data_IF_803292003267
#
_entry.id   IF_803292003267
#
_cell.length_a   1.000
_cell.length_b   1.000
_cell.length_c   1.000
_cell.angle_alpha   90.00
_cell.angle_beta   90.00
_cell.angle_gamma   90.00
#
_symmetry.space_group_name_H-M   'P 1'
#
loop_
_entity.id
_entity.type
_entity.pdbx_description
1 polymer ?
#
# COMPACT_ATOMS: atom_id res chain seq x y z
N UNK A 1 8.97 -107.67 -9.49
CA UNK A 1 8.29 -107.32 -11.44
C UNK A 1 8.50 -105.55 -10.73
N UNK A 2 9.06 -105.26 -11.24
CA UNK A 2 9.09 -103.91 -12.72
C UNK A 2 8.21 -102.95 -12.82
N UNK A 3 8.06 -102.28 -13.26
CA UNK A 3 9.19 -100.65 -13.19
C UNK A 3 8.21 -99.82 -13.97
N UNK A 4 8.58 -98.78 -13.08
CA UNK A 4 8.54 -96.99 -13.54
C UNK A 4 7.85 -96.48 -14.77
N UNK A 5 7.76 -94.96 -14.71
CA UNK A 5 7.75 -94.04 -15.79
C UNK A 5 5.91 -93.84 -16.46
N UNK A 6 5.85 -92.49 -16.54
CA UNK A 6 6.34 -91.59 -16.94
C UNK A 6 5.50 -90.20 -16.61
N UNK A 7 6.40 -88.79 -16.32
CA UNK A 7 5.47 -87.67 -16.16
C UNK A 7 4.96 -87.28 -17.76
N UNK A 8 4.57 -86.18 -17.94
CA UNK A 8 4.27 -84.90 -18.95
C UNK A 8 2.78 -84.55 -18.86
N UNK A 9 1.99 -83.24 -18.35
CA UNK A 9 1.04 -82.64 -18.86
C UNK A 9 1.23 -81.28 -17.91
N UNK A 10 2.00 -80.11 -18.16
CA UNK A 10 1.87 -79.48 -17.47
C UNK A 10 2.91 -78.48 -18.18
N UNK A 11 2.91 -78.02 -19.64
CA UNK A 11 3.29 -77.60 -20.58
C UNK A 11 2.42 -76.48 -21.70
N UNK A 12 1.23 -76.99 -21.66
CA UNK A 12 0.44 -76.60 -22.63
C UNK A 12 -0.26 -75.00 -22.11
N UNK A 13 -0.64 -74.98 -21.36
CA UNK A 13 -1.53 -73.61 -20.50
C UNK A 13 -0.68 -72.53 -20.60
N UNK A 14 0.49 -72.12 -20.17
CA UNK A 14 1.75 -70.86 -20.59
C UNK A 14 1.66 -70.14 -21.68
N UNK A 15 2.31 -70.54 -22.20
CA UNK A 15 2.54 -70.43 -23.55
C UNK A 15 1.51 -69.66 -24.15
N UNK A 16 -0.49 -69.45 -24.57
CA UNK A 16 -0.93 -69.08 -24.65
C UNK A 16 -1.19 -67.86 -23.74
N UNK A 17 -1.04 -67.83 -22.60
CA UNK A 17 -1.44 -66.51 -21.91
C UNK A 17 -0.45 -65.54 -22.36
N UNK A 18 0.86 -65.85 -22.01
CA UNK A 18 2.05 -65.13 -22.48
C UNK A 18 2.18 -64.47 -23.87
N UNK A 19 1.30 -64.96 -25.38
CA UNK A 19 1.11 -64.65 -26.21
C UNK A 19 -0.09 -63.74 -26.45
N UNK A 20 -1.06 -63.97 -25.69
CA UNK A 20 -2.22 -62.83 -26.18
C UNK A 20 -1.87 -61.72 -24.99
N UNK A 21 -1.04 -61.49 -24.07
CA UNK A 21 -0.31 -60.25 -23.20
C UNK A 21 0.23 -59.21 -24.03
N UNK A 22 1.17 -60.17 -24.89
CA UNK A 22 2.04 -59.47 -25.74
C UNK A 22 1.28 -58.64 -26.88
N UNK A 23 0.60 -59.27 -27.45
CA UNK A 23 -0.53 -58.88 -28.56
C UNK A 23 -1.55 -57.63 -28.04
N UNK A 24 -2.07 -57.76 -26.93
CA UNK A 24 -2.95 -56.61 -26.02
C UNK A 24 -2.07 -55.35 -25.35
N UNK A 25 -0.97 -55.46 -24.84
CA UNK A 25 0.26 -54.67 -24.66
C UNK A 25 0.70 -53.91 -25.69
N UNK A 26 0.94 -54.16 -27.18
CA UNK A 26 1.46 -53.57 -28.33
C UNK A 26 0.93 -52.60 -28.69
N UNK A 27 -0.76 -53.23 -28.67
CA UNK A 27 -1.86 -52.17 -29.60
C UNK A 27 -2.55 -51.21 -28.44
N UNK A 28 -2.23 -51.68 -27.09
CA UNK A 28 -2.53 -50.48 -25.67
C UNK A 28 -1.42 -49.18 -25.57
N UNK A 29 0.08 -49.72 -26.12
CA UNK A 29 0.73 -48.91 -26.11
C UNK A 29 1.21 -47.92 -27.17
N UNK A 30 1.00 -48.95 -28.66
CA UNK A 30 0.70 -48.02 -29.72
C UNK A 30 -0.22 -47.09 -29.69
N UNK A 31 -1.70 -47.13 -29.31
CA UNK A 31 -2.76 -46.20 -29.44
C UNK A 31 -2.42 -44.94 -28.31
N UNK A 32 -2.09 -45.52 -27.20
CA UNK A 32 -1.62 -44.31 -26.30
C UNK A 32 -0.58 -43.93 -26.73
N UNK A 33 0.41 -44.31 -27.51
CA UNK A 33 1.60 -43.47 -27.70
C UNK A 33 1.30 -42.64 -29.32
N UNK A 34 0.10 -42.97 -30.00
CA UNK A 34 -0.47 -42.12 -31.04
C UNK A 34 -1.29 -40.94 -30.47
N UNK A 35 -2.50 -41.45 -29.20
CA UNK A 35 -2.95 -39.99 -28.49
C UNK A 35 -2.44 -39.73 -28.18
N UNK A 36 -1.03 -39.57 -27.48
CA UNK A 36 -0.33 -38.56 -26.71
C UNK A 36 0.85 -38.50 -27.75
N UNK A 37 1.05 -38.41 -28.91
CA UNK A 37 1.53 -37.69 -30.07
C UNK A 37 0.77 -37.18 -30.85
N UNK A 38 -0.50 -37.12 -31.06
CA UNK A 38 -1.61 -36.35 -31.70
C UNK A 38 -2.14 -35.54 -30.69
N UNK A 39 -2.27 -35.97 -29.24
CA UNK A 39 -2.15 -34.61 -28.12
C UNK A 39 -0.88 -33.29 -27.76
N UNK A 40 0.45 -34.14 -28.25
CA UNK A 40 1.61 -33.64 -28.17
C UNK A 40 1.51 -32.54 -29.62
N UNK A 41 1.00 -32.80 -30.74
CA UNK A 41 0.85 -32.69 -32.33
C UNK A 41 -0.02 -31.83 -32.49
N UNK A 42 -1.36 -31.44 -30.82
CA UNK A 42 -1.91 -30.57 -30.96
C UNK A 42 -0.93 -29.08 -30.56
N UNK A 43 -0.24 -28.56 -31.73
CA UNK A 43 0.37 -27.82 -31.06
C UNK A 43 0.03 -26.64 -30.82
N UNK A 44 0.32 -26.50 -29.62
CA UNK A 44 -0.77 -25.02 -28.62
C UNK A 44 0.00 -23.79 -29.24
N UNK A 45 -1.00 -23.25 -30.02
CA UNK A 45 -0.29 -21.85 -30.71
C UNK A 45 0.87 -20.99 -29.59
N UNK A 46 2.08 -21.45 -30.02
CA UNK A 46 3.05 -20.87 -28.86
C UNK A 46 2.32 -18.96 -28.73
N UNK A 47 1.84 -18.69 -28.74
CA UNK A 47 0.94 -17.35 -29.13
C UNK A 47 -0.17 -17.32 -28.08
N UNK A 48 -0.78 -18.27 -28.21
CA UNK A 48 -2.30 -19.06 -27.06
C UNK A 48 -1.42 -19.37 -26.14
N UNK A 49 -0.37 -20.86 -25.97
CA UNK A 49 0.46 -21.00 -24.70
C UNK A 49 0.98 -19.30 -23.89
N UNK A 50 1.78 -18.80 -24.86
CA UNK A 50 2.49 -17.67 -24.27
C UNK A 50 1.07 -16.57 -23.63
N UNK A 51 0.04 -16.56 -24.54
CA UNK A 51 -0.99 -15.42 -23.72
C UNK A 51 -1.69 -16.46 -22.45
N UNK A 52 -1.79 -17.29 -22.61
CA UNK A 52 -2.21 -18.07 -21.53
C UNK A 52 -1.13 -17.82 -20.31
N UNK A 53 0.24 -18.31 -20.53
CA UNK A 53 1.35 -18.24 -19.30
C UNK A 53 1.43 -16.82 -19.04
N UNK A 54 1.25 -15.62 -19.68
CA UNK A 54 1.13 -13.94 -19.48
C UNK A 54 -0.29 -13.65 -18.82
N UNK A 55 -1.10 -14.28 -19.03
CA UNK A 55 -2.44 -14.16 -18.33
C UNK A 55 -2.35 -15.21 -16.77
N UNK A 56 -1.65 -16.16 -17.00
CA UNK A 56 -1.84 -17.01 -15.40
C UNK A 56 -0.50 -16.07 -14.80
N UNK A 57 0.31 -15.49 -15.16
CA UNK A 57 0.93 -14.86 -14.76
C UNK A 57 0.55 -13.17 -13.89
N UNK A 58 -0.53 -12.73 -14.48
CA UNK A 58 -1.49 -11.72 -13.66
C UNK A 58 -1.93 -11.99 -12.57
N UNK A 59 -2.72 -13.60 -12.64
CA UNK A 59 -3.25 -14.16 -11.40
C UNK A 59 -2.07 -14.67 -10.29
N UNK A 60 -1.22 -14.91 -10.85
CA UNK A 60 0.01 -14.82 -9.14
C UNK A 60 0.54 -13.71 -8.33
N UNK A 61 0.84 -12.76 -9.08
CA UNK A 61 0.31 -11.25 -8.28
C UNK A 61 -0.59 -10.73 -7.54
N UNK A 62 -1.75 -11.46 -8.04
CA UNK A 62 -2.79 -11.23 -7.37
C UNK A 62 -3.23 -12.34 -6.39
N UNK A 63 -2.44 -13.37 -6.25
CA UNK A 63 -2.55 -14.19 -5.14
C UNK A 63 -1.99 -14.11 -3.48
N UNK A 64 -2.69 -14.34 -2.76
CA UNK A 64 -3.17 -14.16 -1.14
C UNK A 64 -1.41 -14.34 -0.87
N UNK A 65 -0.72 -15.69 -1.58
CA UNK A 65 0.83 -16.04 -1.36
C UNK A 65 1.56 -15.10 -1.88
N UNK A 66 1.50 -14.45 -3.07
CA UNK A 66 1.97 -13.41 -3.10
C UNK A 66 2.29 -12.40 -2.60
N UNK A 67 1.03 -11.95 -1.99
CA UNK A 67 1.05 -10.29 -1.27
C UNK A 67 1.64 -10.44 0.03
N UNK A 68 1.53 -11.85 0.79
CA UNK A 68 2.39 -12.00 1.67
C UNK A 68 3.68 -12.11 1.62
N UNK A 69 4.48 -12.39 0.64
CA UNK A 69 5.73 -12.63 -0.12
C UNK A 69 6.36 -11.17 0.33
N UNK A 70 5.64 -10.20 -0.44
CA UNK A 70 5.68 -8.79 -0.34
C UNK A 70 5.68 -8.33 0.77
N UNK A 71 4.96 -8.34 1.72
CA UNK A 71 4.65 -8.15 3.21
C UNK A 71 5.51 -8.56 3.81
N UNK A 72 6.05 -9.72 4.09
CA UNK A 72 7.50 -10.42 4.18
C UNK A 72 8.54 -9.66 3.81
N UNK A 73 8.94 -9.75 2.83
CA UNK A 73 10.16 -8.99 2.12
C UNK A 73 10.12 -7.46 2.59
N UNK A 74 9.22 -6.55 2.34
CA UNK A 74 9.20 -5.11 3.17
C UNK A 74 9.76 -5.15 4.99
N UNK A 75 8.84 -6.36 5.46
CA UNK A 75 9.02 -6.42 6.77
C UNK A 75 10.57 -6.46 6.73
N UNK A 76 11.22 -7.47 6.15
CA UNK A 76 12.79 -7.82 6.46
C UNK A 76 13.61 -6.16 5.76
N UNK A 77 13.12 -5.92 4.72
CA UNK A 77 13.88 -4.83 4.11
C UNK A 77 13.89 -3.45 5.10
N UNK A 78 13.05 -3.36 6.18
CA UNK A 78 12.57 -2.11 7.02
C UNK A 78 13.40 -2.56 8.29
N UNK A 79 13.26 -3.36 8.62
CA UNK A 79 13.48 -4.23 9.97
C UNK A 79 11.98 -3.94 11.28
N UNK A 80 11.22 -4.01 10.66
CA UNK A 80 10.20 -3.62 11.25
C UNK A 80 9.47 -4.79 11.84
N UNK A 81 8.21 -4.73 12.48
CA UNK A 81 7.76 -6.20 13.57
C UNK A 81 6.88 -6.48 12.30
N UNK A 82 6.62 -8.07 12.24
CA UNK A 82 5.83 -8.61 11.17
C UNK A 82 4.21 -8.16 11.36
N UNK A 83 3.29 -7.69 10.62
CA UNK A 83 2.25 -7.28 10.97
C UNK A 83 1.04 -8.47 11.10
N UNK A 84 0.18 -8.39 11.88
CA UNK A 84 -0.72 -9.50 12.10
C UNK A 84 -1.84 -9.01 10.76
N UNK A 85 -1.78 -9.81 9.48
CA UNK A 85 -2.54 -10.08 8.95
C UNK A 85 -3.87 -9.80 8.88
N UNK A 86 -4.79 -10.07 9.98
CA UNK A 86 -5.81 -9.87 10.37
C UNK A 86 -6.21 -8.35 10.21
N UNK A 87 -4.84 -7.73 10.89
CA UNK A 87 -5.33 -6.27 11.23
C UNK A 87 -4.88 -5.37 10.03
N UNK A 88 -4.31 -5.86 8.83
CA UNK A 88 -3.89 -5.37 7.99
C UNK A 88 -5.34 -5.79 6.94
N UNK A 89 -6.60 -6.70 7.05
CA UNK A 89 -7.71 -6.94 6.77
C UNK A 89 -8.29 -5.84 7.68
N UNK A 90 -8.87 -5.69 8.82
CA UNK A 90 -9.21 -4.82 9.15
C UNK A 90 -9.43 -3.49 9.15
N UNK A 91 -10.55 -2.88 9.10
CA UNK A 91 -10.68 -1.43 9.47
C UNK A 91 -10.11 -0.41 10.10
N UNK A 92 -9.14 0.25 9.40
CA UNK A 92 -8.13 1.13 9.78
C UNK A 92 -9.27 2.63 10.88
N UNK A 93 -8.91 2.91 12.15
CA UNK A 93 -9.56 3.53 12.94
C UNK A 93 -9.23 4.92 12.07
N UNK A 94 -10.20 6.09 11.67
CA UNK A 94 -10.67 6.99 11.29
C UNK A 94 -11.35 8.22 11.96
N UNK A 95 -10.28 9.71 11.38
CA UNK A 95 -11.20 10.27 12.65
C UNK A 95 -10.95 11.67 11.47
N UNK A 96 -12.40 12.48 11.56
CA UNK A 96 -12.05 13.92 11.03
C UNK A 96 -12.94 14.30 12.17
N UNK A 97 -12.26 15.22 13.08
CA UNK A 97 -12.88 16.03 14.06
C UNK A 97 -12.95 17.83 13.57
N UNK A 98 -11.75 17.96 12.82
CA UNK A 98 -12.09 19.25 12.33
C UNK A 98 -12.36 19.25 10.62
N UNK A 99 -13.46 20.25 10.40
CA UNK A 99 -13.59 20.54 8.79
C UNK A 99 -13.99 21.29 8.53
N UNK A 100 -14.21 21.69 6.77
CA UNK A 100 -13.76 22.91 6.41
C UNK A 100 -15.25 24.36 6.80
N UNK A 101 -15.96 23.44 7.54
CA UNK A 101 -17.47 24.68 8.08
C UNK A 101 -17.60 24.98 9.27
N UNK A 102 -16.51 24.05 10.36
CA UNK A 102 -16.15 24.31 11.69
C UNK A 102 -14.94 24.44 11.99
N UNK A 103 -13.99 25.50 11.30
CA UNK A 103 -12.22 25.91 11.82
C UNK A 103 -12.50 26.03 12.99
N UNK A 104 -11.10 25.49 13.61
CA UNK A 104 -10.57 25.77 14.89
C UNK A 104 -9.58 26.35 15.36
N UNK A 105 -9.67 27.69 15.57
CA UNK A 105 -8.55 28.42 16.42
C UNK A 105 -7.77 28.19 17.63
N UNK A 106 -6.41 27.71 17.31
CA UNK A 106 -5.49 28.20 18.58
C UNK A 106 -4.69 29.20 18.82
N UNK A 107 -4.85 29.60 19.98
CA UNK A 107 -4.07 30.87 20.30
C UNK A 107 -2.58 30.32 20.37
N UNK A 108 -1.23 31.47 20.69
CA UNK A 108 0.17 31.25 21.19
C UNK A 108 -0.24 30.76 22.56
N UNK A 109 0.70 29.69 22.65
CA UNK A 109 0.44 28.82 24.35
C UNK A 109 -0.58 27.94 24.22
N UNK A 110 -1.76 27.77 23.68
CA UNK A 110 -2.69 26.54 24.09
C UNK A 110 -2.07 25.24 22.92
N UNK A 111 -2.81 24.81 23.43
CA UNK A 111 -3.01 23.21 23.30
C UNK A 111 -3.99 22.89 22.68
N UNK A 112 -4.06 21.93 21.96
CA UNK A 112 -5.77 21.26 21.65
C UNK A 112 -5.50 19.40 21.05
N UNK A 113 -6.26 18.60 21.86
CA UNK A 113 -6.37 17.06 21.52
C UNK A 113 -7.77 16.61 20.30
N UNK A 114 -7.05 16.29 19.21
CA UNK A 114 -8.30 16.00 18.30
C UNK A 114 -7.45 14.33 17.79
N UNK A 115 -8.57 13.55 18.31
CA UNK A 115 -8.23 11.96 18.46
C UNK A 115 -6.50 11.37 18.70
N UNK A 116 -6.25 11.17 17.85
CA UNK A 116 -4.82 10.72 18.26
C UNK A 116 -3.21 11.44 18.05
N UNK A 117 -3.79 13.27 17.63
CA UNK A 117 -3.23 13.94 17.38
C UNK A 117 -3.06 14.54 18.30
N UNK A 118 -2.16 15.71 19.07
CA UNK A 118 -2.06 16.87 19.43
C UNK A 118 -1.58 18.05 18.87
N UNK A 119 -2.32 19.20 19.07
CA UNK A 119 -1.38 20.30 17.90
C UNK A 119 -1.06 21.39 19.00
N UNK A 120 -0.31 22.22 19.42
CA UNK A 120 0.14 23.00 19.91
C UNK A 120 0.68 24.08 19.41
N UNK A 121 0.27 25.11 19.55
CA UNK A 121 0.53 26.81 19.02
C UNK A 121 1.78 27.91 19.90
N UNK A 122 2.71 27.36 19.48
CA UNK A 122 3.99 28.29 20.04
C UNK A 122 4.28 29.78 19.12
N UNK A 123 4.95 30.77 19.73
CA UNK A 123 5.76 31.81 19.41
C UNK A 123 7.27 31.88 19.85
N UNK A 124 7.95 31.85 18.93
CA UNK A 124 9.15 31.98 19.17
C UNK A 124 10.11 32.62 18.76
N UNK A 125 10.95 33.26 18.87
CA UNK A 125 11.99 34.57 18.82
C UNK A 125 13.31 33.33 18.01
N UNK A 126 13.25 33.76 16.26
CA UNK A 126 14.39 33.16 15.83
C UNK A 126 14.88 34.10 15.04
N UNK A 127 16.48 33.68 15.19
CA UNK A 127 17.49 34.58 14.69
C UNK A 127 17.43 34.07 12.86
N UNK A 128 17.38 34.75 12.40
CA UNK A 128 17.49 34.50 10.69
C UNK A 128 19.14 35.24 10.45
N UNK A 129 19.70 34.61 9.71
CA UNK A 129 20.96 34.89 9.21
C UNK A 129 21.15 35.14 7.91
N UNK A 130 20.91 36.33 6.92
CA UNK A 130 21.10 36.36 5.77
C UNK A 130 21.47 37.60 4.97
N UNK A 131 23.09 37.02 4.15
CA UNK A 131 23.63 38.04 3.20
C UNK A 131 24.45 38.92 4.60
N UNK A 132 24.73 38.14 5.79
CA UNK A 132 25.45 38.96 7.18
C UNK A 132 24.73 39.23 7.72
N UNK A 133 23.26 39.40 7.49
CA UNK A 133 22.98 40.76 8.72
C UNK A 133 21.77 39.43 9.46
N UNK A 134 22.06 39.77 10.65
CA UNK A 134 21.15 38.83 12.04
C UNK A 134 19.93 39.62 12.54
N UNK A 135 18.67 39.17 11.52
CA UNK A 135 17.33 39.68 12.51
C UNK A 135 17.02 38.57 13.38
N UNK A 136 16.28 39.16 14.73
CA UNK A 136 15.32 38.56 15.57
C UNK A 136 14.28 38.56 15.01
N UNK A 137 13.62 37.83 14.54
CA UNK A 137 12.27 37.79 14.70
C UNK A 137 11.18 36.67 15.26
N UNK A 138 10.12 37.19 15.81
CA UNK A 138 9.15 36.25 16.17
C UNK A 138 8.25 35.19 15.12
N UNK A 139 8.57 34.12 15.41
CA UNK A 139 7.40 32.95 14.50
C UNK A 139 7.10 32.40 15.41
N UNK A 140 5.31 32.29 14.81
CA UNK A 140 4.45 31.06 15.00
C UNK A 140 4.56 29.52 14.58
N UNK A 141 4.51 28.33 15.26
CA UNK A 141 5.03 26.87 15.13
C UNK A 141 3.49 26.73 15.49
N UNK A 142 2.68 25.21 14.29
CA UNK A 142 2.02 24.67 14.77
C UNK A 142 2.86 23.86 15.17
N UNK A 143 2.85 23.01 16.43
CA UNK A 143 3.29 21.78 16.59
C UNK A 143 2.56 20.78 16.68
N UNK A 144 2.93 19.52 15.50
CA UNK A 144 1.91 18.51 16.00
C UNK A 144 2.98 17.31 16.84
N UNK A 145 2.07 16.44 17.59
CA UNK A 145 2.23 15.29 18.09
C UNK A 145 1.38 14.42 17.80
N UNK A 146 2.16 13.17 17.36
CA UNK A 146 1.03 11.96 17.08
C UNK A 146 1.21 11.21 19.15
N UNK A 147 -0.13 11.29 19.62
CA UNK A 147 -0.40 10.37 20.47
C UNK A 147 -0.75 9.09 21.07
N UNK A 148 -1.02 8.32 19.38
CA UNK A 148 -1.51 7.49 19.56
C UNK A 148 0.08 6.28 19.52
N UNK A 149 -0.66 5.02 19.95
CA UNK A 149 0.56 3.93 19.93
C UNK A 149 0.73 3.41 18.22
N UNK A 150 0.40 3.95 17.77
CA UNK A 150 0.80 3.04 16.64
C UNK A 150 0.97 4.39 15.31
N UNK A 151 1.42 4.27 14.47
CA UNK A 151 1.81 5.59 13.34
C UNK A 151 0.58 5.84 12.64
N UNK A 152 0.29 6.79 12.57
CA UNK A 152 -0.97 8.15 11.83
C UNK A 152 -0.62 8.64 10.81
N UNK A 153 -1.12 8.10 9.81
CA UNK A 153 -1.11 8.97 8.78
C UNK A 153 -2.11 9.99 8.84
N UNK A 154 -1.66 11.67 8.48
CA UNK A 154 -2.96 12.75 8.38
C UNK A 154 -2.73 13.44 7.36
N UNK A 155 -3.78 14.35 7.43
CA UNK A 155 -4.05 15.25 6.34
C UNK A 155 -4.17 16.61 7.47
N UNK A 156 -3.76 17.91 7.59
CA UNK A 156 -3.86 19.04 8.38
C UNK A 156 -3.50 20.12 7.17
N UNK A 157 -4.69 20.25 6.98
CA UNK A 157 -4.85 21.75 6.66
C UNK A 157 -5.02 23.17 7.54
N UNK A 158 -4.63 24.41 7.31
CA UNK A 158 -4.10 25.04 8.44
C UNK A 158 -3.89 26.77 8.26
N UNK A 159 -4.41 27.54 8.39
CA UNK A 159 -3.93 29.10 8.22
C UNK A 159 -3.75 29.76 9.32
N UNK A 160 -2.72 31.32 9.50
CA UNK A 160 -3.22 31.91 10.16
C UNK A 160 -4.21 32.45 10.44
N UNK A 161 -5.17 32.68 11.72
CA UNK A 161 -6.38 33.23 12.03
C UNK A 161 -6.91 34.36 11.74
N UNK A 162 -5.64 35.71 11.62
CA UNK A 162 -5.49 37.12 11.07
C UNK A 162 -5.96 37.24 9.66
N UNK A 163 -6.27 38.09 8.85
CA UNK A 163 -6.23 38.35 7.90
C UNK A 163 -4.67 38.99 7.19
N UNK A 164 -4.40 39.07 5.93
CA UNK A 164 -3.47 39.66 5.42
C UNK A 164 -2.23 37.95 4.80
N UNK A 165 -1.65 38.87 3.81
CA UNK A 165 -0.49 37.30 3.78
C UNK A 165 0.75 37.23 4.60
N UNK A 166 1.20 35.83 4.55
CA UNK A 166 2.29 35.72 5.46
C UNK A 166 3.38 36.08 4.45
N UNK A 167 4.53 36.71 4.86
CA UNK A 167 5.57 37.24 3.92
C UNK A 167 6.68 36.34 3.92
N UNK A 168 6.76 35.58 4.95
CA UNK A 168 8.05 34.72 5.05
C UNK A 168 7.50 33.65 5.60
N UNK A 169 6.84 32.42 5.37
CA UNK A 169 7.16 31.13 5.81
C UNK A 169 8.28 30.55 5.54
N UNK A 170 8.96 29.94 6.55
CA UNK A 170 10.08 29.16 6.89
C UNK A 170 9.92 27.86 6.39
N UNK A 171 10.38 27.02 5.66
CA UNK A 171 9.80 25.54 5.01
C UNK A 171 10.86 24.75 5.95
N UNK A 172 10.68 24.22 7.21
CA UNK A 172 10.89 23.05 7.78
C UNK A 172 11.06 22.20 7.42
N UNK A 173 11.95 20.91 6.77
CA UNK A 173 11.66 19.40 6.44
C UNK A 173 11.08 19.16 7.66
N UNK A 174 9.86 18.29 7.27
CA UNK A 174 9.14 17.21 8.26
C UNK A 174 8.17 16.16 7.46
N UNK A 175 8.13 14.72 7.89
CA UNK A 175 7.26 14.36 6.91
C UNK A 175 5.64 14.63 7.09
N UNK A 176 5.11 15.27 6.07
CA UNK A 176 3.38 15.69 5.73
C UNK A 176 2.99 14.83 6.11
N UNK A 177 3.30 13.23 5.58
CA UNK A 177 2.01 12.23 5.65
C UNK A 177 1.55 11.58 6.91
N UNK A 178 2.58 11.06 7.32
CA UNK A 178 2.47 10.10 8.19
C UNK A 178 3.32 10.78 9.75
N UNK A 179 2.55 10.33 10.73
CA UNK A 179 3.56 10.63 11.92
C UNK A 179 3.88 8.83 13.07
N UNK A 180 5.31 8.99 13.34
CA UNK A 180 5.00 7.56 13.97
C UNK A 180 4.82 8.02 15.09
N UNK A 181 4.39 6.58 16.49
CA UNK A 181 4.40 6.43 17.65
C UNK A 181 5.10 7.70 18.47
N UNK A 182 4.71 8.75 18.96
CA UNK A 182 5.24 9.77 19.83
C UNK A 182 6.18 10.97 19.03
N UNK A 183 6.10 10.89 17.80
CA UNK A 183 6.69 11.74 17.20
C UNK A 183 6.31 13.10 16.51
N UNK A 184 6.94 13.91 16.63
CA UNK A 184 6.27 15.38 16.65
C UNK A 184 7.35 16.03 15.59
N UNK A 185 6.57 17.19 15.11
CA UNK A 185 7.17 17.96 14.44
C UNK A 185 6.54 19.52 14.71
N UNK A 186 7.25 20.16 14.04
CA UNK A 186 6.95 21.90 14.02
C UNK A 186 6.79 22.78 12.20
N UNK A 187 5.57 23.21 12.50
CA UNK A 187 5.33 23.78 10.99
C UNK A 187 5.06 24.78 10.94
N UNK A 188 5.71 25.72 10.31
CA UNK A 188 6.03 27.36 10.67
C UNK A 188 4.79 27.82 9.74
N UNK A 189 3.76 28.64 10.35
CA UNK A 189 2.60 29.56 9.76
C UNK A 189 2.87 30.70 9.58
N UNK A 190 3.41 31.44 10.49
CA UNK A 190 4.18 32.85 9.75
C UNK A 190 5.11 33.41 10.93
N UNK A 191 5.62 34.61 10.61
CA UNK A 191 6.67 35.34 11.29
C UNK A 191 4.96 36.35 12.41
N UNK A 192 5.64 36.61 13.62
CA UNK A 192 4.93 37.17 14.50
C UNK A 192 4.41 36.45 15.88
N UNK A 193 3.46 36.77 16.46
CA UNK A 193 2.84 36.02 17.54
C UNK A 193 1.27 35.89 17.17
N UNK A 194 0.89 34.92 16.18
CA UNK A 194 -0.31 34.53 15.54
C UNK A 194 -1.27 33.63 16.03
N UNK A 195 -2.29 33.67 15.91
CA UNK A 195 -3.15 32.36 16.08
C UNK A 195 -3.53 31.38 15.21
N UNK A 196 -3.80 30.20 15.00
CA UNK A 196 -3.75 29.22 13.78
C UNK A 196 -5.02 28.70 13.83
N UNK A 197 -5.52 28.78 12.85
CA UNK A 197 -6.95 28.27 12.81
C UNK A 197 -6.82 26.79 11.65
N UNK A 198 -7.08 25.82 12.38
CA UNK A 198 -6.88 24.24 11.82
C UNK A 198 -8.39 24.65 11.06
N UNK A 199 -8.24 24.22 9.56
CA UNK A 199 -9.46 24.38 8.51
C UNK A 199 -10.02 22.67 8.75
N UNK A 200 -9.37 21.69 8.39
CA UNK A 200 -9.49 20.51 8.06
C UNK A 200 -8.31 19.40 8.61
N UNK A 201 -8.80 18.62 9.47
CA UNK A 201 -7.88 17.76 10.57
C UNK A 201 -8.43 16.35 9.97
N UNK A 202 -7.82 15.30 9.06
CA UNK A 202 -8.08 14.15 8.79
C UNK A 202 -6.90 13.33 9.89
N UNK A 203 -7.13 11.82 9.94
CA UNK A 203 -5.85 11.24 10.40
C UNK A 203 -6.57 9.60 10.57
N UNK A 204 -5.93 8.49 10.30
CA UNK A 204 -5.89 7.64 9.76
C UNK A 204 -5.15 6.57 11.12
N UNK A 205 -5.30 5.69 11.63
CA UNK A 205 -4.40 4.78 12.64
C UNK A 205 -4.36 3.52 11.70
N UNK A 206 -2.71 3.80 11.61
CA UNK A 206 -2.29 2.58 10.78
C UNK A 206 -1.19 1.33 11.15
N UNK A 207 -1.11 0.49 10.00
CA UNK A 207 -0.03 -0.24 11.01
C UNK A 207 1.54 0.17 10.41
N UNK A 208 2.73 -0.58 10.75
CA UNK A 208 3.95 -0.34 10.95
C UNK A 208 4.54 -0.26 9.03
N UNK A 209 3.64 -1.39 8.64
CA UNK A 209 4.01 -1.43 7.33
C UNK A 209 3.58 -0.32 6.29
N UNK A 210 2.37 -0.30 6.72
CA UNK A 210 1.04 0.57 6.35
C UNK A 210 1.89 2.48 6.45
N UNK A 211 2.34 2.70 7.31
CA UNK A 211 3.45 3.78 7.63
C UNK A 211 4.08 4.04 6.18
N UNK A 212 4.74 3.24 6.16
CA UNK A 212 6.14 3.24 5.11
C UNK A 212 5.64 2.89 3.96
N UNK A 213 4.31 2.21 3.54
CA UNK A 213 3.58 2.52 2.35
C UNK A 213 3.24 3.76 1.61
N UNK A 214 2.93 3.97 2.95
CA UNK A 214 1.79 5.55 2.33
C UNK A 214 2.68 6.68 2.42
N UNK A 215 3.92 6.65 3.00
CA UNK A 215 5.34 7.61 3.08
C UNK A 215 5.74 7.60 1.36
N UNK A 216 5.93 5.87 1.15
CA UNK A 216 6.05 6.17 -0.57
C UNK A 216 5.48 6.86 -1.41
N UNK A 217 3.92 7.50 -1.19
CA UNK A 217 3.38 8.05 -2.08
C UNK A 217 3.98 9.47 -2.46
N UNK A 218 4.24 9.89 -3.28
CA UNK A 218 4.58 11.40 -3.42
C UNK A 218 3.44 12.44 -2.66
N UNK A 219 3.81 13.09 -1.89
CA UNK A 219 2.74 14.24 -1.08
C UNK A 219 1.67 14.77 -2.17
N UNK A 220 2.03 15.30 -3.40
CA UNK A 220 1.24 16.00 -3.95
C UNK A 220 -0.32 15.16 -4.73
N UNK A 221 0.11 13.58 -4.93
CA UNK A 221 -0.93 12.25 -5.15
C UNK A 221 -2.34 12.73 -3.92
N UNK A 222 -1.29 13.26 -2.31
CA UNK A 222 -2.29 13.11 -1.73
C UNK A 222 -3.42 14.28 -1.45
N UNK A 223 -3.30 15.24 -2.30
CA UNK A 223 -4.02 16.37 -2.51
C UNK A 223 -3.23 17.74 -1.02
N UNK A 224 -2.34 17.13 -0.79
CA UNK A 224 -1.89 18.15 0.45
C UNK A 224 -1.42 19.55 0.19
N UNK A 225 -1.77 20.86 0.90
CA UNK A 225 -1.09 22.54 0.19
C UNK A 225 1.06 22.22 -0.31
N UNK A 226 0.55 22.98 -1.43
CA UNK A 226 2.08 23.32 -1.66
C UNK A 226 2.89 23.66 -0.62
N UNK A 227 2.43 23.92 0.73
CA UNK A 227 3.62 24.00 1.62
C UNK A 227 4.39 23.08 1.82
N UNK A 228 3.33 22.13 2.65
CA UNK A 228 3.15 20.86 3.16
C UNK A 228 3.95 19.96 1.99
N UNK A 229 3.48 19.86 0.56
CA UNK A 229 4.28 19.17 -0.57
C UNK A 229 5.97 19.40 -0.02
N UNK A 230 6.92 20.53 -0.41
CA UNK A 230 7.87 21.01 -0.37
C UNK A 230 8.01 20.68 0.92
N UNK A 231 7.70 20.56 2.12
CA UNK A 231 8.18 20.06 3.73
C UNK A 231 8.50 18.90 3.54
N UNK A 232 7.75 17.77 2.94
CA UNK A 232 7.66 16.50 2.95
C UNK A 232 8.93 15.65 3.53
N UNK A 233 9.84 15.28 3.86
CA UNK A 233 10.94 14.35 3.76
C UNK A 233 10.42 12.79 4.84
N UNK A 234 10.28 11.67 4.23
CA UNK A 234 9.84 10.64 4.38
C UNK A 234 11.05 9.77 5.23
N UNK A 235 11.95 10.41 5.07
CA UNK A 235 13.66 9.90 5.37
C UNK A 235 14.42 9.27 4.51
N UNK A 236 15.31 9.01 4.51
CA UNK A 236 16.40 8.50 3.29
C UNK A 236 16.28 7.42 3.06
N UNK A 237 15.97 5.92 3.81
CA UNK A 237 15.28 4.73 3.69
C UNK A 237 13.91 4.64 2.99
N UNK A 238 12.84 5.75 2.72
CA UNK A 238 11.84 5.61 1.79
C UNK A 238 12.17 6.03 0.67
N UNK A 239 12.21 5.46 -0.66
CA UNK A 239 12.32 5.98 -2.05
C UNK A 239 10.63 6.64 -2.48
N UNK A 240 9.97 7.35 -2.74
CA UNK A 240 8.84 7.64 -3.28
C UNK A 240 8.48 6.82 -4.66
N UNK A 241 7.15 6.46 -4.72
CA UNK A 241 6.72 5.49 -5.75
C UNK A 241 7.11 6.31 -7.37
N UNK A 242 7.60 6.19 -8.31
CA UNK A 242 7.36 6.66 -9.48
C UNK A 242 6.58 6.88 -10.44
N UNK A 243 6.00 5.76 -10.56
CA UNK A 243 4.65 4.96 -11.15
C UNK A 243 3.30 5.65 -10.83
N UNK A 244 3.13 6.46 -9.68
CA UNK A 244 1.70 6.80 -9.10
C UNK A 244 1.82 8.66 -10.30
N UNK A 245 0.11 8.41 -11.11
CA UNK A 245 0.12 9.39 -11.64
C UNK A 245 -0.53 10.49 -10.38
N UNK A 246 0.53 11.31 -9.76
CA UNK A 246 0.52 12.11 -8.51
C UNK A 246 -0.74 13.08 -9.21
N UNK A 247 -0.27 13.73 -10.04
CA UNK A 247 -1.23 15.29 -10.88
C UNK A 247 -2.86 14.56 -10.60
N UNK A 248 -3.31 13.61 -11.00
CA UNK A 248 -4.31 12.61 -11.54
C UNK A 248 -5.01 12.68 -9.92
N UNK A 249 -4.25 11.74 -9.18
CA UNK A 249 -4.95 11.60 -8.39
C UNK A 249 -5.07 12.96 -7.48
N UNK A 250 -4.60 13.35 -7.82
CA UNK A 250 -4.67 15.01 -6.83
C UNK A 250 -6.13 15.52 -7.20
N UNK A 251 -5.78 15.37 -8.54
CA UNK A 251 -7.46 16.34 -9.25
C UNK A 251 -8.64 15.83 -9.11
N UNK A 252 -8.29 14.11 -8.53
CA UNK A 252 -9.80 13.13 -8.69
C UNK A 252 -10.12 13.11 -7.44
N UNK A 253 -8.93 13.27 -6.07
CA UNK A 253 -9.52 13.88 -4.41
C UNK A 253 -10.34 15.52 -4.72
N UNK A 254 -9.69 16.65 -5.00
CA UNK A 254 -10.10 17.40 -5.43
C UNK A 254 -11.96 17.76 -6.27
N UNK A 255 -11.97 16.88 -7.16
CA UNK A 255 -13.39 16.99 -7.52
C UNK A 255 -14.43 16.15 -7.22
N UNK A 256 -13.68 15.05 -5.72
CA UNK A 256 -14.17 14.25 -5.05
C UNK A 256 -14.70 12.68 -5.89
N UNK A 257 -14.05 12.35 -6.58
CA UNK A 257 -14.36 10.92 -7.45
C UNK A 257 -14.23 9.90 -6.16
N UNK A 258 -13.64 9.85 -5.07
CA UNK A 258 -12.79 8.92 -3.91
C UNK A 258 -12.32 10.08 -2.49
N UNK A 259 -12.41 9.83 -1.21
CA UNK A 259 -11.88 10.76 -0.62
C UNK A 259 -10.11 10.52 -0.68
N UNK A 260 -9.73 11.31 0.51
CA UNK A 260 -8.16 10.92 0.67
C UNK A 260 -8.19 10.22 1.43
N UNK A 261 -9.19 9.64 2.49
CA UNK A 261 -8.59 8.20 3.36
C UNK A 261 -8.79 6.98 2.54
N UNK A 262 -9.80 7.36 1.53
CA UNK A 262 -9.75 6.41 0.69
C UNK A 262 -8.22 5.71 0.18
N UNK A 263 -7.62 6.15 -0.40
CA UNK A 263 -6.39 6.65 -1.28
C UNK A 263 -5.30 6.08 -0.06
N UNK A 264 -5.25 6.75 1.30
CA UNK A 264 -4.30 6.42 2.53
C UNK A 264 -4.74 5.34 2.93
N UNK A 265 -5.95 4.77 3.18
CA UNK A 265 -6.46 3.65 3.43
C UNK A 265 -5.72 2.36 2.20
N UNK A 266 -6.25 2.43 1.33
CA UNK A 266 -5.95 1.59 0.27
C UNK A 266 -4.40 1.10 0.47
N UNK A 267 -3.19 2.32 0.51
CA UNK A 267 -1.56 2.15 -0.01
C UNK A 267 -1.78 1.94 1.77
N UNK A 268 -2.36 2.40 2.86
CA UNK A 268 -1.79 1.53 3.89
C UNK A 268 -2.02 -0.29 3.87
N UNK A 269 -2.49 -0.68 3.06
CA UNK A 269 -2.39 -2.39 2.82
C UNK A 269 -1.60 -2.45 1.78
N UNK A 270 -1.33 -1.80 0.57
CA UNK A 270 -0.50 -1.92 -0.78
C UNK A 270 0.19 -1.25 -1.11
N UNK A 271 1.86 -1.63 -1.52
CA UNK A 271 2.66 -1.37 -1.99
C UNK A 271 2.35 -0.52 -3.26
N UNK A 272 2.54 0.83 -3.46
CA UNK A 272 1.85 1.42 -4.69
C UNK A 272 3.03 0.74 -5.79
N UNK A 273 4.21 0.04 -5.68
CA UNK A 273 4.68 -0.25 -6.65
C UNK A 273 4.36 -1.20 -7.36
N UNK A 274 3.49 -2.47 -6.54
CA UNK A 274 3.08 -3.71 -7.03
C UNK A 274 1.43 -3.44 -7.17
N UNK A 275 0.76 -2.55 -6.43
CA UNK A 275 -0.58 -2.32 -6.79
C UNK A 275 -1.09 -0.56 -7.30
N UNK A 276 -2.52 -0.98 -7.80
CA UNK A 276 -2.49 -0.06 -8.88
C UNK A 276 -3.63 0.42 -8.05
N UNK A 277 -4.08 1.66 -7.52
CA UNK A 277 -5.15 2.39 -7.31
C UNK A 277 -6.16 2.64 -7.89
N UNK A 278 -7.62 2.08 -7.24
CA UNK A 278 -9.10 2.56 -8.80
C UNK A 278 -9.57 3.68 -7.79
N UNK A 279 -10.20 4.02 -8.64
CA UNK A 279 -10.88 5.63 -8.02
C UNK A 279 -12.58 4.54 -7.49
N UNK A 280 -12.83 3.37 -8.00
CA UNK A 280 -14.13 2.50 -7.07
C UNK A 280 -13.96 2.03 -5.57
N UNK A 281 -11.96 1.97 -5.20
CA UNK A 281 -12.24 2.03 -3.72
C UNK A 281 -12.55 3.18 -2.67
N UNK A 282 -13.30 2.34 -1.64
CA UNK A 282 -13.23 3.09 -0.44
C UNK A 282 -12.71 2.57 0.27
N UNK A 283 -12.44 3.45 1.66
CA UNK A 283 -11.62 2.30 2.87
C UNK A 283 -12.68 1.51 3.57
N UNK A 284 -11.84 0.52 3.94
CA UNK A 284 -12.60 -0.51 4.55
C UNK A 284 -13.40 0.40 5.94
N UNK A 285 -14.40 -0.75 5.98
CA UNK A 285 -15.39 -0.10 7.28
C UNK A 285 -15.53 -1.53 8.02
N UNK A 286 -15.73 -2.78 6.83
CA UNK A 286 -15.25 -4.05 7.63
C UNK A 286 -14.65 -4.58 7.60
N UNK A 287 -14.24 -5.69 8.08
CA UNK A 287 -12.97 -6.29 7.76
C UNK A 287 -13.04 -7.26 6.05
N UNK A 288 -11.99 -7.27 5.45
CA UNK A 288 -11.87 -7.66 4.09
C UNK A 288 -11.71 -9.23 4.28
N UNK A 289 -12.55 -9.43 3.31
CA UNK A 289 -12.28 -10.79 3.03
C UNK A 289 -11.08 -11.31 3.47
N UNK A 290 -10.29 -10.84 2.11
CA UNK A 290 -9.10 -11.41 1.83
C UNK A 290 -8.15 -10.10 1.01
N UNK A 291 -6.98 -10.13 1.32
CA UNK A 291 -5.63 -9.18 0.62
C UNK A 291 -5.04 -10.46 -0.76
N UNK A 292 -4.66 -9.53 -2.02
CA UNK A 292 -4.62 -8.10 -1.98
C UNK A 292 -6.28 -7.54 -2.36
N UNK A 293 -6.43 -6.59 -2.06
CA UNK A 293 -7.76 -5.85 -2.90
C UNK A 293 -7.42 -5.39 -4.01
N UNK A 294 -8.23 -5.84 -4.86
CA UNK A 294 -8.47 -5.47 -6.81
C UNK A 294 -9.44 -4.55 -6.89
N UNK A 295 -9.10 -4.45 -8.32
CA UNK A 295 -10.47 -3.74 -9.18
C UNK A 295 -11.68 -5.08 -9.20
N UNK A 296 -12.10 -5.27 -9.08
CA UNK A 296 -13.44 -6.11 -9.26
C UNK A 296 -13.55 -6.18 -10.87
N UNK A 297 -13.60 -4.57 -11.61
CA UNK A 297 -13.49 -5.35 -13.35
C UNK A 297 -12.18 -6.06 -13.75
N UNK A 298 -11.45 -6.24 -12.97
CA UNK A 298 -10.12 -6.53 -14.04
C UNK A 298 -9.66 -5.92 -15.11
N UNK A 299 -9.92 -4.48 -15.43
CA UNK A 299 -9.68 -3.82 -16.32
C UNK A 299 -8.19 -3.07 -15.91
N UNK A 300 -7.13 -3.44 -16.34
CA UNK A 300 -6.01 -2.56 -15.93
C UNK A 300 -5.70 -0.94 -16.32
N UNK A 301 -6.39 -0.84 -17.38
CA UNK A 301 -6.80 0.39 -17.96
C UNK A 301 -8.15 1.45 -17.71
N UNK A 302 -9.04 0.82 -16.43
CA UNK A 302 -10.09 1.70 -16.25
C UNK A 302 -9.77 2.66 -15.23
N UNK A 303 -8.36 3.82 -15.15
CA UNK A 303 -7.79 4.80 -14.50
C UNK A 303 -6.86 5.49 -14.83
#
# INVERSE_FOLDING_TARGET
MELTILRSIAGGSLAFVVAIGAWTGSRLTRDTAMEVETLLATEVDAKTAQKQAMASKAQYKESPAYYKTRVDAAVEAFGIEPPNMDRLRAPNPFHHPINMSDPKRIEPGQARREGPLSIAVRAEQRTIERGGMRTKNMHTYARVLNTAKVPVAYRLLMRKAEAGECQLRNVNRYDAVVLDPGERIDISICSGKQAVEVLDLRMLEITGIGAIWVDKIPAQALALDPTSVKAHDPGEDVQPCTSLPAAELAKSIERGEFAWEDLVDYYSRHDCEEYRFWSGYRRLEAPAEGLPLLDPTGDPDAG
#
